data_IF_982479700236
#
_entry.id   IF_982479700236
#
_cell.length_a   1.000
_cell.length_b   1.000
_cell.length_c   1.000
_cell.angle_alpha   90.00
_cell.angle_beta   90.00
_cell.angle_gamma   90.00
#
_symmetry.space_group_name_H-M   'P 1'
#
loop_
_entity.id
_entity.type
_entity.pdbx_description
1 polymer ?
#
# COMPACT_ATOMS: atom_id res chain seq x y z
N UNK A 1 -9.18 13.76 9.46
CA UNK A 1 -8.24 14.72 8.11
C UNK A 1 -9.35 15.00 6.94
N UNK A 2 -9.92 16.24 6.65
CA UNK A 2 -10.75 16.83 5.64
C UNK A 2 -10.35 16.59 4.50
N UNK A 3 -10.55 16.46 3.29
CA UNK A 3 -10.22 16.16 1.82
C UNK A 3 -9.35 17.52 1.70
N UNK A 4 -9.55 18.39 1.68
CA UNK A 4 -8.68 19.38 1.89
C UNK A 4 -7.48 19.36 2.02
N UNK A 5 -7.57 19.10 3.52
CA UNK A 5 -6.08 18.73 4.14
C UNK A 5 -5.27 17.09 4.06
N UNK A 6 -6.05 16.31 3.32
CA UNK A 6 -5.71 15.28 3.03
C UNK A 6 -4.84 15.46 1.51
N UNK A 7 -5.53 16.14 0.66
CA UNK A 7 -4.76 16.33 -0.58
C UNK A 7 -3.35 17.24 -0.07
N UNK A 8 -3.84 17.91 0.38
CA UNK A 8 -2.26 19.23 0.67
C UNK A 8 -1.27 17.96 1.45
N UNK A 9 -1.23 17.01 2.65
CA UNK A 9 -0.75 16.46 3.41
C UNK A 9 -0.47 15.27 1.78
N UNK A 10 -1.32 15.09 1.21
CA UNK A 10 -0.37 14.37 -0.04
C UNK A 10 0.36 14.53 -1.11
N UNK A 11 0.12 16.09 -1.64
CA UNK A 11 1.18 17.10 -2.30
C UNK A 11 2.51 17.22 -1.38
N UNK A 12 2.61 17.32 -0.43
CA UNK A 12 3.74 17.59 0.44
C UNK A 12 4.34 16.09 0.44
N UNK A 13 4.02 14.86 0.54
CA UNK A 13 4.49 13.63 0.44
C UNK A 13 5.23 13.47 -0.90
N UNK A 14 4.20 13.75 -1.89
CA UNK A 14 5.17 13.75 -3.43
C UNK A 14 5.92 14.61 -3.67
N UNK A 15 6.09 15.56 -2.96
CA UNK A 15 7.62 16.52 -3.26
C UNK A 15 8.64 16.49 -2.15
N UNK A 16 8.57 15.15 -1.18
CA UNK A 16 9.33 14.99 -0.15
C UNK A 16 10.36 13.59 -1.18
N UNK A 17 12.18 13.53 -1.06
CA UNK A 17 12.37 12.54 -1.42
C UNK A 17 12.24 11.17 -0.77
N UNK A 18 11.62 10.77 -1.59
CA UNK A 18 11.57 9.04 -0.74
C UNK A 18 12.23 8.18 -2.17
N UNK A 19 12.16 6.55 -1.66
CA UNK A 19 12.24 5.57 -2.22
C UNK A 19 10.96 5.32 -3.27
N UNK A 20 10.25 6.14 -3.09
CA UNK A 20 8.98 6.13 -4.02
C UNK A 20 7.91 7.36 -4.24
N UNK A 21 8.51 8.42 -3.36
CA UNK A 21 7.66 9.68 -3.71
C UNK A 21 6.90 9.57 -5.19
N UNK A 22 8.17 9.49 -6.43
CA UNK A 22 7.85 9.61 -7.53
C UNK A 22 7.18 8.96 -8.18
N UNK A 23 6.52 8.24 -7.56
CA UNK A 23 5.62 7.10 -8.09
C UNK A 23 4.16 7.25 -7.23
N UNK A 24 4.48 8.30 -6.25
CA UNK A 24 2.42 8.13 -5.25
C UNK A 24 1.62 8.30 -6.52
N UNK A 25 1.21 9.64 -7.28
CA UNK A 25 0.48 9.68 -7.96
C UNK A 25 0.05 8.57 -8.95
N UNK A 26 0.95 7.91 -9.09
CA UNK A 26 0.33 6.49 -10.06
C UNK A 26 -0.31 5.48 -9.41
N UNK A 27 0.47 5.19 -8.20
CA UNK A 27 -0.64 4.72 -7.55
C UNK A 27 -2.08 4.98 -7.14
N UNK A 28 -2.21 6.53 -7.24
CA UNK A 28 -3.24 6.63 -7.08
C UNK A 28 -4.07 6.53 -7.96
N UNK A 29 -3.39 6.91 -9.10
CA UNK A 29 -4.61 6.37 -10.48
C UNK A 29 -5.08 4.90 -10.54
N UNK A 30 -3.94 4.05 -10.28
CA UNK A 30 -4.32 2.99 -10.45
C UNK A 30 -5.38 2.60 -9.33
N UNK A 31 -5.51 3.08 -8.15
CA UNK A 31 -6.25 2.68 -7.12
C UNK A 31 -7.63 3.40 -7.53
N UNK A 32 -7.97 4.20 -7.81
CA UNK A 32 -9.33 4.91 -8.25
C UNK A 32 -10.01 4.00 -8.71
N UNK A 33 -9.53 3.20 -9.57
CA UNK A 33 -10.71 2.26 -10.35
C UNK A 33 -10.82 1.06 -9.82
N UNK A 34 -9.98 0.93 -8.17
CA UNK A 34 -10.29 0.03 -7.36
C UNK A 34 -11.14 -0.51 -5.88
N UNK A 35 -12.24 -1.12 -6.14
CA UNK A 35 -12.84 -1.33 -4.81
C UNK A 35 -12.24 -1.55 -3.10
N UNK A 36 -11.03 -2.45 -3.73
CA UNK A 36 -10.71 -3.58 -2.99
C UNK A 36 -8.94 -3.43 -3.09
N UNK A 37 -8.00 -2.83 -1.72
CA UNK A 37 -6.66 -2.59 -2.61
C UNK A 37 -5.91 -2.95 -1.15
N UNK A 38 -4.96 -4.15 -1.36
CA UNK A 38 -3.95 -4.87 -0.77
C UNK A 38 -2.84 -3.99 -0.98
N UNK A 39 -2.13 -4.50 0.08
CA UNK A 39 -0.90 -3.54 0.23
C UNK A 39 0.27 -4.49 1.22
N UNK A 40 1.42 -4.99 0.32
CA UNK A 40 2.59 -5.65 1.18
C UNK A 40 3.44 -4.89 1.09
N UNK A 41 3.85 -4.66 2.67
CA UNK A 41 5.03 -3.79 2.96
C UNK A 41 4.78 -2.40 2.79
N UNK A 42 4.86 -1.80 3.98
CA UNK A 42 4.21 -0.44 4.89
C UNK A 42 5.22 0.32 5.05
N UNK A 43 6.36 -0.20 5.62
CA UNK A 43 7.41 1.19 6.82
C UNK A 43 6.49 1.74 7.39
N UNK A 44 6.76 3.13 6.66
CA UNK A 44 6.09 4.50 6.98
C UNK A 44 5.47 5.17 7.02
N UNK A 45 4.57 3.89 6.23
CA UNK A 45 3.12 4.30 5.52
C UNK A 45 3.41 5.33 4.31
N UNK A 46 4.05 5.77 3.57
CA UNK A 46 4.28 6.55 2.62
C UNK A 46 3.35 6.46 1.34
N UNK A 47 3.65 5.22 0.75
CA UNK A 47 2.98 4.26 -0.32
C UNK A 47 1.50 4.27 0.11
N UNK A 48 0.71 3.75 1.32
CA UNK A 48 -0.84 3.85 2.26
C UNK A 48 -1.23 5.38 1.86
N UNK A 49 -0.60 5.97 1.95
CA UNK A 49 -1.12 7.45 1.81
C UNK A 49 -2.21 7.48 0.29
N UNK A 50 -1.29 7.44 -0.57
CA UNK A 50 -1.85 7.21 -2.22
C UNK A 50 -3.38 6.41 -2.08
N UNK A 51 -2.88 5.32 -1.52
CA UNK A 51 -4.25 4.42 -1.58
C UNK A 51 -5.49 5.11 -0.83
N UNK A 52 -5.24 6.08 0.65
CA UNK A 52 -5.81 6.60 1.02
C UNK A 52 -7.08 7.78 0.05
N UNK A 53 -5.86 8.30 -0.50
CA UNK A 53 -6.66 9.39 -1.80
C UNK A 53 -7.14 9.07 -2.39
N UNK A 54 -7.12 7.48 -3.14
CA UNK A 54 -7.65 6.83 -4.39
C UNK A 54 -9.28 6.63 -3.95
N UNK A 55 -9.18 6.44 -2.42
CA UNK A 55 -10.47 6.14 -1.32
C UNK A 55 -11.01 4.66 -2.48
N UNK A 56 -10.24 3.46 -1.95
CA UNK A 56 -11.32 2.20 -2.44
C UNK A 56 -12.40 2.12 -1.29
N UNK A 57 -12.49 1.12 -1.78
CA UNK A 57 -13.75 0.76 -0.22
C UNK A 57 -13.13 0.36 1.20
N UNK A 58 -12.20 -0.41 0.13
CA UNK A 58 -11.29 -1.47 1.54
C UNK A 58 -10.00 -1.21 0.68
N UNK A 59 -9.06 -1.33 2.06
CA UNK A 59 -7.20 -1.36 1.92
C UNK A 59 -6.93 -1.91 3.19
N UNK A 60 -6.30 -2.95 3.02
CA UNK A 60 -5.57 -3.99 3.74
C UNK A 60 -4.37 -4.20 3.52
N UNK A 61 -3.21 -3.59 4.52
CA UNK A 61 -1.74 -3.42 4.61
C UNK A 61 -1.18 -4.34 4.92
N UNK A 62 -0.27 -5.02 4.94
CA UNK A 62 0.57 -6.07 5.55
C UNK A 62 1.75 -5.90 5.96
N UNK A 63 2.68 -6.06 6.72
CA UNK A 63 4.09 -5.75 7.39
C UNK A 63 4.96 -6.61 8.26
N UNK A 64 5.55 -7.26 8.07
CA UNK A 64 6.38 -8.53 9.37
C UNK A 64 6.66 -7.26 10.16
N UNK A 65 6.43 -6.25 10.31
CA UNK A 65 6.82 -5.06 11.25
C UNK A 65 5.47 -3.72 11.72
N UNK A 66 5.78 -3.53 12.68
CA UNK A 66 4.56 -2.47 12.77
C UNK A 66 5.22 -0.76 12.02
N UNK A 67 4.28 -0.26 11.62
CA UNK A 67 4.52 0.92 11.34
C UNK A 67 5.00 1.96 12.85
N UNK A 68 5.28 3.06 12.74
CA UNK A 68 5.95 3.91 13.55
C UNK A 68 4.03 4.17 14.19
N UNK A 69 3.57 4.37 15.28
CA UNK A 69 2.43 4.27 16.04
C UNK A 69 2.11 5.72 15.55
N UNK A 70 2.78 6.75 15.47
CA UNK A 70 2.06 7.96 15.29
C UNK A 70 1.45 8.03 13.88
N UNK A 71 2.26 7.45 12.98
CA UNK A 71 2.41 7.11 11.07
C UNK A 71 0.82 6.22 11.00
N UNK A 72 0.77 4.73 11.91
CA UNK A 72 -0.70 4.38 11.58
C UNK A 72 -1.47 4.89 12.21
N UNK A 73 -1.82 5.48 13.47
CA UNK A 73 -2.85 6.09 13.75
C UNK A 73 -3.05 7.28 12.87
N UNK A 74 -2.24 8.28 12.41
CA UNK A 74 -2.65 9.13 11.34
C UNK A 74 -3.74 8.61 10.21
N UNK A 75 -3.30 7.31 9.34
CA UNK A 75 -3.31 6.61 8.58
C UNK A 75 -5.10 5.73 9.02
N UNK A 76 -5.16 5.20 10.53
CA UNK A 76 -6.49 4.60 10.66
C UNK A 76 -7.51 6.07 10.68
N UNK A 77 -7.22 7.21 11.36
CA UNK A 77 -8.02 8.32 11.58
C UNK A 77 -8.47 8.70 10.25
N UNK A 78 -7.48 8.85 9.32
CA UNK A 78 -8.26 9.87 7.86
C UNK A 78 -9.02 8.95 7.29
N UNK A 79 -8.19 7.33 7.08
CA UNK A 79 -9.03 6.08 6.65
C UNK A 79 -10.74 6.54 7.25
N UNK A 80 -10.81 6.39 8.47
CA UNK A 80 -12.30 6.47 9.08
C UNK A 80 -12.77 7.94 8.56
N UNK A 81 -12.12 8.70 9.30
CA UNK A 81 -12.58 10.25 8.22
C UNK A 81 -13.53 10.17 6.58
N UNK A 82 -12.51 9.68 6.03
CA UNK A 82 -13.15 9.20 4.92
C UNK A 82 -13.82 8.26 4.26
N UNK A 83 -14.29 7.49 4.95
CA UNK A 83 -14.96 6.29 4.74
C UNK A 83 -14.46 5.11 4.20
N UNK A 84 -13.35 4.88 4.02
CA UNK A 84 -12.12 3.55 3.83
C UNK A 84 -12.54 2.69 5.16
N UNK A 85 -12.38 1.36 4.51
CA UNK A 85 -12.31 0.59 5.72
C UNK A 85 -10.66 -0.07 5.55
N UNK A 86 -10.24 0.70 6.17
CA UNK A 86 -8.67 0.06 6.52
C UNK A 86 -8.25 -0.74 8.04
N UNK A 87 -7.58 -1.48 7.47
CA UNK A 87 -6.68 -2.55 8.06
C UNK A 87 -5.46 -3.20 7.93
N UNK A 88 -4.64 -2.52 9.15
CA UNK A 88 -3.35 -2.69 8.96
C UNK A 88 -3.10 -4.22 9.60
N UNK A 89 -2.38 -5.40 9.50
CA UNK A 89 -2.26 -6.32 9.82
C UNK A 89 -0.54 -6.93 9.66
N UNK A 90 0.38 -7.38 11.01
CA UNK A 90 1.43 -7.89 11.13
C UNK A 90 1.27 -9.09 10.64
N UNK A 91 1.89 -9.35 9.71
CA UNK A 91 1.99 -10.99 9.12
C UNK A 91 3.42 -11.11 7.88
N UNK A 92 3.78 -11.96 7.99
CA UNK A 92 4.64 -12.26 6.51
C UNK A 92 3.79 -12.64 5.72
N UNK A 93 4.32 -11.75 4.47
CA UNK A 93 3.03 -11.87 2.93
C UNK A 93 3.27 -13.51 2.70
N UNK A 94 4.04 -14.49 3.17
CA UNK A 94 4.19 -15.70 2.54
C UNK A 94 3.49 -16.78 3.24
N UNK A 95 2.97 -16.16 4.70
CA UNK A 95 2.46 -16.91 5.78
C UNK A 95 1.30 -17.13 5.90
N UNK A 96 0.26 -16.26 4.49
CA UNK A 96 -1.03 -15.42 4.45
C UNK A 96 -1.56 -15.56 3.96
N UNK A 97 -3.22 -15.80 3.70
CA UNK A 97 -3.97 -16.32 2.39
C UNK A 97 -4.90 -14.70 2.16
N UNK A 98 -4.78 -13.74 1.31
CA UNK A 98 -5.33 -12.32 1.08
C UNK A 98 -6.47 -13.07 0.62
N UNK A 99 -7.87 -11.82 1.39
CA UNK A 99 -9.38 -11.83 0.25
C UNK A 99 -8.71 -10.98 -1.05
N UNK A 100 -9.80 -11.61 -1.85
CA UNK A 100 -9.84 -10.85 -3.60
C UNK A 100 -9.89 -9.42 -3.36
N UNK A 101 -8.86 -9.25 -4.00
CA UNK A 101 -8.36 -8.15 -4.44
C UNK A 101 -8.39 -7.31 -5.85
N UNK A 102 -8.46 -5.95 -6.42
CA UNK A 102 -8.60 -5.37 -7.31
C UNK A 102 -6.72 -5.29 -7.53
N UNK A 103 -6.36 -4.48 -6.76
CA UNK A 103 -5.16 -4.16 -6.79
C UNK A 103 -4.22 -4.80 -5.37
N UNK A 104 -3.24 -5.26 -6.22
CA UNK A 104 -2.33 -5.95 -5.46
C UNK A 104 -0.85 -5.22 -5.31
N UNK A 105 -0.47 -4.35 -4.02
CA UNK A 105 0.96 -3.74 -4.29
C UNK A 105 1.99 -4.46 -3.40
N UNK A 106 3.09 -4.61 -4.04
CA UNK A 106 4.29 -5.28 -3.25
C UNK A 106 5.39 -4.51 -2.94
N UNK A 107 5.66 -3.95 -1.66
CA UNK A 107 6.88 -3.22 -1.73
C UNK A 107 7.35 -3.84 -0.94
N UNK A 108 7.63 -5.39 -0.58
CA UNK A 108 8.11 -5.77 0.82
C UNK A 108 10.24 -6.11 0.37
N UNK A 109 10.10 -7.04 1.19
CA UNK A 109 11.81 -7.78 1.09
C UNK A 109 12.07 -7.52 0.14
N UNK A 110 13.34 -6.87 -0.61
CA UNK A 110 13.68 -7.10 -1.93
C UNK A 110 14.84 -8.37 -2.41
N UNK A 111 13.90 -9.77 -2.87
CA UNK A 111 14.67 -10.83 -3.07
C UNK A 111 13.83 -11.32 -4.26
N UNK A 112 14.54 -11.85 -4.75
CA UNK A 112 13.65 -12.76 -6.22
C UNK A 112 12.75 -13.48 -5.45
N UNK A 113 13.51 -14.32 -4.44
CA UNK A 113 12.71 -15.76 -3.89
C UNK A 113 11.29 -14.98 -3.17
N UNK A 114 11.46 -13.87 -3.00
CA UNK A 114 10.35 -13.46 -1.64
C UNK A 114 9.58 -12.75 -2.97
N UNK A 115 9.70 -12.16 -4.18
CA UNK A 115 8.49 -11.72 -4.63
C UNK A 115 8.16 -13.15 -5.68
N UNK A 116 8.97 -14.37 -6.27
CA UNK A 116 8.33 -15.12 -6.48
C UNK A 116 7.17 -15.80 -5.90
N UNK A 117 7.53 -15.91 -4.02
CA UNK A 117 6.40 -16.54 -3.21
C UNK A 117 5.11 -15.74 -3.07
N UNK A 118 5.79 -14.09 -3.48
CA UNK A 118 4.45 -13.85 -3.29
C UNK A 118 3.08 -13.33 -4.22
N UNK A 119 3.96 -13.45 -5.08
CA UNK A 119 3.12 -13.73 -6.86
C UNK A 119 2.46 -15.50 -6.98
N UNK A 120 3.45 -16.32 -6.65
CA UNK A 120 2.67 -17.60 -6.37
C UNK A 120 1.14 -17.59 -5.68
N UNK A 121 1.63 -17.06 -4.19
CA UNK A 121 0.41 -17.51 -3.58
C UNK A 121 -0.70 -16.51 -3.86
N UNK A 122 -0.70 -15.44 -4.22
CA UNK A 122 -1.35 -14.08 -3.62
C UNK A 122 -1.93 -13.79 -5.84
N UNK A 123 -1.23 -13.93 -6.54
CA UNK A 123 -1.55 -13.61 -7.94
C UNK A 123 -3.04 -13.78 -8.24
N UNK A 124 -3.49 -14.97 -8.34
CA UNK A 124 -4.61 -15.08 -8.48
C UNK A 124 -5.85 -15.03 -8.03
N UNK A 125 -5.48 -14.43 -7.00
CA UNK A 125 -6.87 -13.46 -5.72
C UNK A 125 -6.68 -11.79 -6.42
N UNK A 126 -6.18 -11.33 -7.84
CA UNK A 126 -5.68 -10.05 -7.95
C UNK A 126 -6.54 -9.53 -9.04
N UNK A 127 -7.88 -9.06 -9.25
CA UNK A 127 -8.93 -8.78 -9.94
C UNK A 127 -8.54 -8.04 -11.20
N UNK A 128 -7.59 -7.31 -10.73
CA UNK A 128 -7.00 -5.67 -12.34
C UNK A 128 -5.79 -5.81 -12.06
N UNK A 129 -4.99 -5.39 -11.36
CA UNK A 129 -3.59 -5.00 -11.46
C UNK A 129 -2.48 -5.64 -10.02
N UNK A 130 -1.35 -5.70 -10.15
CA UNK A 130 -0.64 -6.45 -9.60
C UNK A 130 0.66 -5.19 -9.93
N UNK A 131 1.07 -4.22 -9.00
CA UNK A 131 2.22 -3.41 -9.26
C UNK A 131 3.48 -3.66 -8.34
N UNK A 132 4.17 -3.64 -8.62
CA UNK A 132 5.83 -4.11 -8.14
C UNK A 132 6.40 -2.75 -7.94
N UNK A 133 6.72 -2.34 -6.80
CA UNK A 133 7.73 -1.39 -6.37
C UNK A 133 9.57 -2.11 -6.29
N UNK A 134 10.47 -2.01 -7.30
CA UNK A 134 11.55 -2.59 -6.47
C UNK A 134 12.83 -1.22 -6.47
N UNK A 135 12.80 -1.56 -5.69
CA UNK A 135 14.18 -0.32 -5.55
C UNK A 135 15.68 -1.57 -5.36
N UNK A 136 15.31 -2.46 -5.56
CA UNK A 136 16.84 -3.52 -6.04
C UNK A 136 17.82 -2.96 -7.00
N UNK A 137 18.67 -3.12 -5.97
CA UNK A 137 20.30 -2.94 -6.70
C UNK A 137 20.25 -4.49 -6.60
N UNK A 138 19.93 -5.00 -8.05
CA UNK A 138 20.72 -6.51 -8.12
C UNK A 138 22.21 -6.21 -8.05
N UNK A 139 22.59 -7.41 -8.51
CA UNK A 139 22.13 -8.62 -8.37
C UNK A 139 21.98 -9.38 -7.05
N UNK A 140 20.25 -9.82 -7.16
CA UNK A 140 19.76 -10.67 -6.37
C UNK A 140 20.37 -11.38 -6.54
#
# INVERSE_FOLDING_TARGET
>A
MNSNKLKKYFDNLCKKPDDINEHLETLVKYGEVCDHITEMGVRNCVSTWSFLVARPNTLVSYDIRNPPSANIKSVKDTAKDIGVDFSFIKASTIDIEIEYTDLLFIDTHHSYAQLQKELALHSSKTNKYIIMHETISCPS
#
